data_IF_755754850540
#
_entry.id   IF_755754850540
#
_cell.length_a   1.000
_cell.length_b   1.000
_cell.length_c   1.000
_cell.angle_alpha   90.00
_cell.angle_beta   90.00
_cell.angle_gamma   90.00
#
_symmetry.space_group_name_H-M   'P 1'
#
loop_
_entity.id
_entity.type
_entity.pdbx_description
1 polymer ?
#
# COMPACT_ATOMS: atom_id res chain seq x y z
N UNK A 1 -84.23 51.48 31.30
CA UNK A 1 -85.26 50.29 31.32
C UNK A 1 -85.26 49.47 30.64
N UNK A 2 -84.91 48.10 31.10
CA UNK A 2 -85.38 46.73 30.44
C UNK A 2 -84.29 45.85 31.32
N UNK A 3 -84.86 44.76 31.61
CA UNK A 3 -84.12 43.82 32.37
C UNK A 3 -83.75 42.73 31.28
N UNK A 4 -82.34 42.15 30.76
CA UNK A 4 -82.56 40.72 29.81
C UNK A 4 -81.82 39.40 30.90
N UNK A 5 -82.59 39.05 30.87
CA UNK A 5 -82.46 37.48 31.98
C UNK A 5 -80.94 36.76 31.21
N UNK A 6 -80.16 36.42 32.67
CA UNK A 6 -79.53 35.42 31.89
C UNK A 6 -79.72 33.70 31.54
N UNK A 7 -79.76 33.27 30.41
CA UNK A 7 -79.48 31.75 30.69
C UNK A 7 -78.46 31.37 30.61
N UNK A 8 -78.00 30.70 31.65
CA UNK A 8 -76.71 29.65 31.48
C UNK A 8 -77.10 28.13 30.65
N UNK A 9 -75.83 28.46 30.01
CA UNK A 9 -75.86 27.10 29.29
C UNK A 9 -74.39 26.12 29.23
N UNK A 10 -74.11 25.46 30.72
CA UNK A 10 -73.04 24.71 31.36
C UNK A 10 -72.67 23.70 29.57
N UNK A 11 -71.50 23.90 29.35
CA UNK A 11 -70.51 23.38 28.33
C UNK A 11 -69.44 22.35 28.63
N UNK A 12 -69.97 21.45 28.63
CA UNK A 12 -68.82 20.47 29.23
C UNK A 12 -67.86 20.23 28.42
N UNK A 13 -66.25 20.46 29.11
CA UNK A 13 -65.13 20.30 28.58
C UNK A 13 -64.63 18.96 28.20
N UNK A 14 -64.82 18.25 27.37
CA UNK A 14 -64.18 16.52 27.56
C UNK A 14 -62.37 17.12 26.75
N UNK A 15 -61.65 17.04 28.30
CA UNK A 15 -60.66 16.45 28.08
C UNK A 15 -59.95 16.29 27.36
N UNK A 16 -59.43 15.56 26.08
CA UNK A 16 -58.81 14.13 25.22
C UNK A 16 -57.61 15.24 25.50
N UNK A 17 -56.47 13.86 26.45
CA UNK A 17 -56.11 13.92 26.82
C UNK A 17 -54.96 13.56 25.29
N UNK A 18 -53.79 14.41 24.95
CA UNK A 18 -53.45 13.61 24.26
C UNK A 18 -51.94 13.83 24.90
N UNK A 19 -51.20 12.40 25.16
CA UNK A 19 -50.49 11.70 25.61
C UNK A 19 -49.05 11.58 24.63
N UNK A 20 -48.64 12.46 24.45
CA UNK A 20 -47.29 12.26 23.27
C UNK A 20 -46.05 11.77 24.06
N UNK A 21 -46.49 10.72 23.95
CA UNK A 21 -45.19 9.51 23.98
C UNK A 21 -43.79 9.98 22.89
N UNK A 22 -43.29 10.74 23.51
CA UNK A 22 -41.89 11.10 23.31
C UNK A 22 -41.04 10.00 23.17
N UNK A 23 -40.98 9.12 21.85
CA UNK A 23 -39.62 8.18 21.84
C UNK A 23 -38.51 8.90 21.18
N UNK A 24 -37.78 9.04 22.82
CA UNK A 24 -36.26 8.75 22.68
C UNK A 24 -35.63 8.30 21.78
N UNK A 25 -35.48 7.98 20.68
CA UNK A 25 -34.56 7.60 19.89
C UNK A 25 -33.41 7.53 19.98
N UNK A 26 -32.83 7.15 21.22
CA UNK A 26 -31.82 7.07 21.65
C UNK A 26 -30.61 6.16 20.12
N UNK A 27 -30.43 7.34 19.12
CA UNK A 27 -29.35 6.56 18.52
C UNK A 27 -28.01 6.26 19.35
N UNK A 28 -27.86 5.09 19.15
CA UNK A 28 -27.22 3.78 19.26
C UNK A 28 -26.34 4.19 18.58
N UNK A 29 -25.53 4.87 18.53
CA UNK A 29 -24.39 5.04 18.18
C UNK A 29 -23.73 3.46 18.29
N UNK A 30 -23.71 2.74 17.43
CA UNK A 30 -22.62 1.85 17.79
C UNK A 30 -21.41 1.99 17.13
N UNK A 31 -20.55 2.50 18.09
CA UNK A 31 -19.23 2.35 18.11
C UNK A 31 -18.11 1.14 17.63
N UNK A 32 -18.64 0.89 16.30
CA UNK A 32 -18.01 -0.48 15.73
C UNK A 32 -16.72 0.31 16.02
N UNK A 33 -16.61 -0.31 17.29
CA UNK A 33 -14.60 -0.75 18.08
C UNK A 33 -13.89 -1.18 16.36
N UNK A 34 -12.92 -0.82 16.26
CA UNK A 34 -12.33 -0.59 14.88
C UNK A 34 -11.76 -2.18 14.40
N UNK A 35 -12.45 -2.89 14.22
CA UNK A 35 -12.53 -4.82 13.54
C UNK A 35 -11.86 -3.72 12.18
N UNK A 36 -9.91 -4.79 12.49
CA UNK A 36 -9.64 -4.51 11.04
C UNK A 36 -10.97 -4.94 10.02
N UNK A 37 -10.68 -4.30 8.84
CA UNK A 37 -11.43 -4.37 7.99
C UNK A 37 -10.97 -6.37 7.50
N UNK A 38 -11.62 -7.07 7.38
CA UNK A 38 -10.83 -8.40 6.65
C UNK A 38 -10.62 -8.09 5.02
N UNK A 39 -9.61 -7.30 5.31
CA UNK A 39 -8.61 -7.08 3.99
C UNK A 39 -8.73 -8.47 3.20
N UNK A 40 -9.44 -8.49 2.15
CA UNK A 40 -9.53 -9.55 1.54
C UNK A 40 -8.09 -9.88 0.88
N UNK A 41 -6.94 -9.88 2.25
CA UNK A 41 -5.70 -10.14 1.53
C UNK A 41 -5.69 -11.48 1.17
N UNK A 42 -6.33 -12.63 1.40
CA UNK A 42 -6.74 -13.82 -0.08
C UNK A 42 -7.06 -13.49 -1.17
N UNK A 43 -8.05 -12.24 -1.80
CA UNK A 43 -7.96 -12.10 -3.17
C UNK A 43 -6.99 -11.30 -3.72
N UNK A 44 -6.05 -10.80 -2.76
CA UNK A 44 -4.66 -10.21 -3.63
C UNK A 44 -3.68 -11.40 -3.38
N UNK A 45 -3.34 -12.33 -2.16
CA UNK A 45 -2.87 -13.28 -2.76
C UNK A 45 -2.85 -14.44 -3.62
N UNK A 46 -4.00 -14.51 -4.03
CA UNK A 46 -4.95 -15.55 -5.11
C UNK A 46 -4.38 -15.00 -6.38
N UNK A 47 -4.09 -13.61 -6.72
CA UNK A 47 -4.21 -13.21 -7.71
C UNK A 47 -2.50 -12.82 -8.19
N UNK A 48 -1.74 -12.74 -6.64
CA UNK A 48 -0.22 -12.50 -7.10
C UNK A 48 0.27 -14.06 -7.23
N UNK A 49 -0.70 -15.18 -6.74
CA UNK A 49 -0.45 -16.84 -6.69
C UNK A 49 -0.07 -16.99 -8.10
N UNK A 50 -1.54 -16.83 -8.82
CA UNK A 50 -1.99 -17.09 -10.23
C UNK A 50 -1.18 -16.93 -11.13
N UNK A 51 -0.66 -15.19 -10.53
CA UNK A 51 -0.02 -14.22 -12.35
C UNK A 51 1.38 -13.67 -11.83
N UNK A 52 1.83 -14.47 -10.75
CA UNK A 52 3.58 -13.86 -10.39
C UNK A 52 4.26 -15.20 -10.56
N UNK A 53 5.17 -15.20 -11.39
CA UNK A 53 6.47 -16.29 -11.12
C UNK A 53 7.10 -16.26 -9.60
N UNK A 54 7.59 -17.64 -9.72
CA UNK A 54 8.29 -17.55 -8.05
C UNK A 54 9.57 -16.84 -9.01
N UNK A 55 9.88 -16.53 -10.01
CA UNK A 55 11.42 -15.45 -10.67
C UNK A 55 10.91 -14.09 -10.35
N UNK A 56 9.89 -14.15 -10.18
CA UNK A 56 9.15 -12.53 -9.97
C UNK A 56 8.77 -11.56 -11.39
N UNK A 57 8.18 -12.40 -12.22
CA UNK A 57 8.37 -12.21 -13.63
C UNK A 57 6.41 -11.80 -13.61
N UNK A 58 6.05 -10.75 -13.75
CA UNK A 58 4.47 -10.70 -13.77
C UNK A 58 3.35 -11.07 -15.21
N UNK A 59 2.13 -11.85 -14.91
CA UNK A 59 1.74 -12.20 -15.89
C UNK A 59 0.80 -10.63 -16.29
N UNK A 60 1.21 -10.23 -16.88
CA UNK A 60 0.32 -8.48 -17.28
C UNK A 60 -1.34 -9.32 -18.05
N UNK A 61 -1.27 -9.74 -18.95
CA UNK A 61 -2.30 -9.98 -19.87
C UNK A 61 -3.01 -11.05 -18.68
N UNK A 62 -2.48 -11.96 -17.73
CA UNK A 62 -3.32 -12.40 -16.99
C UNK A 62 -4.21 -11.76 -15.88
N UNK A 63 -3.51 -10.29 -15.52
CA UNK A 63 -4.08 -9.31 -14.41
C UNK A 63 -5.18 -8.81 -15.13
N UNK A 64 -4.81 -8.43 -16.40
CA UNK A 64 -5.92 -8.03 -17.78
C UNK A 64 -6.84 -8.88 -17.64
N UNK A 65 -7.00 -10.29 -17.96
CA UNK A 65 -8.13 -11.28 -17.65
C UNK A 65 -8.87 -11.21 -16.56
N UNK A 66 -8.22 -11.04 -15.87
CA UNK A 66 -9.04 -10.59 -14.07
C UNK A 66 -9.22 -9.85 -13.71
N UNK A 67 -9.55 -8.23 -14.57
CA UNK A 67 -8.91 -6.89 -14.43
C UNK A 67 -10.31 -6.58 -13.01
N UNK A 68 -11.62 -7.56 -13.16
CA UNK A 68 -12.85 -7.25 -12.11
C UNK A 68 -12.10 -7.60 -10.67
N UNK A 69 -11.48 -8.70 -10.60
CA UNK A 69 -11.27 -9.16 -9.62
C UNK A 69 -10.39 -8.31 -8.62
N UNK A 70 -8.97 -7.78 -10.03
CA UNK A 70 -8.11 -6.71 -9.12
C UNK A 70 -9.03 -5.29 -8.75
N UNK A 71 -9.71 -4.63 -9.59
CA UNK A 71 -10.39 -3.58 -9.47
C UNK A 71 -11.31 -3.96 -7.74
N UNK A 72 -12.17 -5.22 -7.56
CA UNK A 72 -12.44 -5.18 -6.53
C UNK A 72 -11.37 -5.16 -5.34
N UNK A 73 -10.41 -5.42 -5.32
CA UNK A 73 -9.33 -5.79 -4.50
C UNK A 73 -9.02 -3.97 -3.70
N UNK A 74 -8.65 -3.56 -5.39
CA UNK A 74 -8.58 -1.99 -5.36
C UNK A 74 -9.57 -1.25 -4.62
N UNK A 75 -10.73 -1.38 -4.86
CA UNK A 75 -11.92 -0.36 -4.28
C UNK A 75 -11.65 -1.09 -2.85
N UNK A 76 -11.55 -2.17 -2.57
CA UNK A 76 -11.96 -2.24 -0.99
C UNK A 76 -10.42 -1.33 0.06
N UNK A 77 -9.34 -1.67 -1.03
CA UNK A 77 -8.34 -0.35 -0.35
C UNK A 77 -8.60 0.62 -0.25
N UNK A 78 -9.12 1.24 -1.14
CA UNK A 78 -9.43 2.97 -1.41
C UNK A 78 -11.05 3.38 -0.31
N UNK A 79 -11.98 2.09 0.00
CA UNK A 79 -12.58 2.72 0.73
C UNK A 79 -12.30 2.44 2.25
N UNK A 80 -11.09 1.36 2.38
CA UNK A 80 -10.63 1.32 3.89
C UNK A 80 -9.46 1.60 4.35
N UNK A 81 -9.83 3.00 4.28
CA UNK A 81 -7.76 3.23 4.49
C UNK A 81 -7.68 3.40 6.15
N UNK A 82 -6.05 3.33 6.17
CA UNK A 82 -5.68 2.40 7.53
C UNK A 82 -6.43 3.73 9.10
N UNK A 83 -6.92 3.20 10.00
CA UNK A 83 -7.37 3.94 10.97
C UNK A 83 -6.31 4.39 12.02
N UNK A 84 -6.56 5.26 12.69
CA UNK A 84 -5.27 5.66 13.60
C UNK A 84 -5.25 4.92 15.00
N UNK A 85 -6.09 3.72 15.03
CA UNK A 85 -6.08 2.77 16.10
C UNK A 85 -5.23 1.85 15.64
N UNK A 86 -4.73 1.52 14.32
CA UNK A 86 -4.12 0.44 13.63
C UNK A 86 -2.79 0.22 14.35
N UNK A 87 -2.08 -1.28 14.58
CA UNK A 87 -0.62 -1.14 14.31
C UNK A 87 0.34 -0.26 13.28
N UNK A 88 1.24 -0.23 13.56
CA UNK A 88 2.34 0.37 12.74
C UNK A 88 2.56 -0.70 11.65
N UNK A 89 2.29 -2.48 11.72
CA UNK A 89 2.39 -3.51 11.00
C UNK A 89 1.45 -3.42 10.57
N UNK A 90 0.54 -3.45 10.98
CA UNK A 90 -1.00 -3.15 9.86
C UNK A 90 -0.89 -1.86 9.06
N UNK A 91 -0.83 -0.72 9.15
CA UNK A 91 -0.61 0.65 8.47
C UNK A 91 0.64 0.35 7.37
N UNK A 92 1.79 -0.61 7.87
CA UNK A 92 2.81 -0.63 6.54
C UNK A 92 2.32 -1.96 5.48
N UNK A 93 1.90 -3.28 6.33
CA UNK A 93 1.36 -4.24 5.42
C UNK A 93 0.15 -3.13 3.88
N UNK A 94 -0.61 -2.71 4.88
CA UNK A 94 -1.32 -1.83 4.06
C UNK A 94 -1.18 -1.09 3.02
N UNK A 95 -0.05 -0.22 3.38
CA UNK A 95 0.90 0.77 2.16
C UNK A 95 1.70 0.23 1.12
N UNK A 96 2.04 -1.18 1.49
CA UNK A 96 3.34 -2.02 1.05
C UNK A 96 1.97 -2.55 -0.41
N UNK A 97 1.35 -3.29 0.33
CA UNK A 97 -0.23 -3.89 -1.07
C UNK A 97 -0.51 -3.00 -1.75
N UNK A 98 -1.29 -1.64 -1.45
CA UNK A 98 -1.74 -0.83 -1.90
C UNK A 98 -0.70 -0.12 -3.22
N UNK A 99 0.26 -0.09 -2.71
CA UNK A 99 1.59 0.43 -4.12
C UNK A 99 1.87 -0.50 -4.35
N UNK A 100 1.81 -2.03 -4.20
CA UNK A 100 2.03 -2.80 -5.37
C UNK A 100 0.52 -2.84 -6.54
N UNK A 101 -0.40 -3.49 -5.99
CA UNK A 101 -1.85 -3.50 -6.69
C UNK A 101 -1.94 -1.98 -7.51
N UNK A 102 -1.57 -0.89 -7.03
CA UNK A 102 -1.93 0.18 -7.38
C UNK A 102 -0.78 -0.03 -8.77
N UNK A 103 0.48 -0.12 -8.42
CA UNK A 103 1.95 -0.23 -9.56
C UNK A 103 1.41 -1.62 -10.93
N UNK A 104 0.34 -2.63 -10.28
CA UNK A 104 0.12 -3.56 -11.45
C UNK A 104 -1.26 -2.73 -12.22
N UNK A 105 -2.13 -2.25 -11.66
CA UNK A 105 -3.11 -1.37 -12.10
C UNK A 105 -2.52 -0.24 -13.31
N UNK A 106 -2.05 0.34 -12.66
CA UNK A 106 -1.05 1.52 -13.60
C UNK A 106 -0.19 0.80 -15.02
N UNK A 107 0.04 -0.32 -15.09
CA UNK A 107 0.48 -1.08 -16.33
C UNK A 107 -0.25 -1.68 -16.66
N UNK A 108 -1.27 -2.04 -15.88
CA UNK A 108 -2.34 -2.86 -17.15
C UNK A 108 -3.52 -1.85 -17.88
N UNK A 109 -3.37 -0.65 -17.05
CA UNK A 109 -4.49 0.03 -17.72
C UNK A 109 -3.42 0.85 -18.98
N UNK A 110 -2.22 0.60 -19.25
CA UNK A 110 -1.48 1.30 -20.31
C UNK A 110 -0.80 0.35 -21.05
N UNK A 111 -1.26 -1.23 -20.87
CA UNK A 111 -0.19 -2.32 -21.73
C UNK A 111 -0.88 -2.52 -22.86
N UNK A 112 0.51 -3.19 -23.88
CA UNK A 112 1.69 -3.12 -23.66
C UNK A 112 2.56 -1.91 -23.28
N UNK A 113 3.10 -1.76 -22.53
CA UNK A 113 4.68 -0.61 -22.48
C UNK A 113 5.81 -1.76 -22.22
N UNK A 114 6.80 -1.36 -22.78
CA UNK A 114 8.12 -2.03 -22.69
C UNK A 114 9.03 -1.26 -21.04
N UNK A 115 8.42 -0.04 -20.24
CA UNK A 115 8.77 0.37 -19.44
C UNK A 115 7.66 0.93 -18.16
N UNK A 116 8.08 1.01 -17.10
CA UNK A 116 6.69 2.31 -16.32
C UNK A 116 7.37 3.61 -16.98
N UNK A 117 8.79 3.66 -17.17
CA UNK A 117 9.30 5.11 -17.63
C UNK A 117 8.63 5.65 -18.81
N UNK A 118 7.85 5.13 -19.93
CA UNK A 118 6.96 5.20 -20.65
C UNK A 118 5.92 5.53 -20.49
N UNK A 119 5.61 5.63 -19.24
CA UNK A 119 4.32 6.82 -19.03
C UNK A 119 4.31 8.05 -17.97
N UNK A 120 3.21 8.64 -18.61
CA UNK A 120 3.57 10.13 -17.74
C UNK A 120 4.04 11.13 -19.17
N UNK A 121 3.81 12.32 -18.68
CA UNK A 121 4.48 13.23 -19.21
C UNK A 121 5.31 13.36 -20.30
N UNK A 122 5.67 13.82 -21.60
CA UNK A 122 7.00 13.39 -22.62
C UNK A 122 8.14 13.92 -21.92
N UNK A 123 8.37 14.84 -21.53
CA UNK A 123 9.32 15.68 -20.90
C UNK A 123 9.43 15.28 -19.06
N UNK A 124 9.77 14.26 -18.94
CA UNK A 124 10.10 14.18 -17.80
C UNK A 124 11.56 14.48 -17.07
N UNK A 125 11.17 15.70 -15.79
CA UNK A 125 12.76 16.26 -15.76
C UNK A 125 12.33 15.23 -14.62
N UNK A 126 13.53 15.14 -14.06
CA UNK A 126 14.54 14.24 -13.34
C UNK A 126 13.53 14.76 -11.78
N UNK A 127 13.08 13.73 -10.88
CA UNK A 127 12.45 14.20 -9.84
C UNK A 127 10.96 14.71 -10.19
N UNK A 128 10.46 15.22 -11.23
CA UNK A 128 9.06 16.08 -10.93
C UNK A 128 8.59 15.56 -12.79
N UNK A 129 7.03 15.09 -12.37
CA UNK A 129 6.14 14.27 -13.32
C UNK A 129 6.63 13.05 -13.67
N UNK A 130 7.29 12.23 -13.20
CA UNK A 130 7.46 11.06 -13.27
C UNK A 130 5.89 10.29 -13.20
N UNK A 131 6.34 8.49 -13.67
CA UNK A 131 5.20 7.35 -13.90
C UNK A 131 4.41 7.38 -12.26
N UNK A 132 5.28 7.87 -11.28
CA UNK A 132 5.15 7.30 -10.07
C UNK A 132 4.16 8.82 -9.46
N UNK A 133 4.00 9.84 -9.81
CA UNK A 133 3.42 11.04 -9.67
C UNK A 133 2.03 11.11 -10.18
N UNK A 134 1.78 10.14 -11.31
CA UNK A 134 0.17 10.22 -11.83
C UNK A 134 -1.23 9.78 -11.20
N UNK A 135 -1.74 10.80 -11.07
CA UNK A 135 -2.94 10.93 -10.00
C UNK A 135 -3.91 10.15 -10.78
N UNK A 136 -4.24 8.87 -10.25
CA UNK A 136 -5.02 7.92 -10.74
C UNK A 136 -6.10 7.00 -9.78
N UNK A 137 -5.41 7.72 -8.49
CA UNK A 137 -6.57 6.73 -7.45
C UNK A 137 -6.72 7.58 -6.33
N UNK A 138 -7.77 6.98 -5.53
CA UNK A 138 -8.52 7.61 -4.34
C UNK A 138 -7.88 6.70 -3.37
N UNK A 139 -7.70 7.30 -1.96
CA UNK A 139 -7.72 6.18 -0.77
C UNK A 139 -8.19 6.96 0.50
N UNK A 140 -9.21 6.52 1.16
CA UNK A 140 -10.30 7.34 1.84
C UNK A 140 -10.64 8.71 1.48
N UNK A 141 -11.25 8.76 0.31
CA UNK A 141 -11.81 10.33 -0.46
C UNK A 141 -10.26 10.86 -0.96
N UNK A 142 -9.43 10.83 -1.02
CA UNK A 142 -7.84 11.58 -0.47
C UNK A 142 -7.57 10.92 -2.28
N UNK A 143 -6.83 11.98 -3.22
CA UNK A 143 -6.33 11.53 -4.60
C UNK A 143 -4.88 11.38 -4.06
N UNK A 144 -4.49 10.27 -4.88
CA UNK A 144 -2.93 9.85 -4.43
C UNK A 144 -2.00 9.41 -5.47
N UNK A 145 -1.17 9.13 -5.15
CA UNK A 145 0.14 8.62 -6.30
C UNK A 145 0.98 7.43 -5.62
N UNK A 146 1.71 6.99 -6.37
CA UNK A 146 2.68 5.82 -6.05
C UNK A 146 3.89 6.87 -5.10
N UNK A 147 4.27 7.57 -5.81
CA UNK A 147 5.39 8.30 -4.80
C UNK A 147 4.72 9.24 -3.62
N UNK A 148 3.34 9.51 -3.30
CA UNK A 148 2.92 9.44 -2.34
C UNK A 148 3.18 8.73 -1.40
N UNK A 149 2.33 7.46 -1.72
CA UNK A 149 2.85 5.79 -0.96
C UNK A 149 4.29 6.02 -0.46
N UNK A 150 4.76 5.75 -1.26
CA UNK A 150 6.41 5.50 -1.13
C UNK A 150 6.89 6.62 -0.21
N UNK A 151 7.15 7.87 -0.72
CA UNK A 151 8.25 9.42 -0.30
C UNK A 151 7.15 9.65 1.34
N UNK A 152 6.18 9.72 0.99
CA UNK A 152 5.41 10.56 1.98
C UNK A 152 4.90 9.88 3.32
N UNK A 153 4.43 8.63 2.92
CA UNK A 153 4.00 7.73 4.31
C UNK A 153 4.89 6.53 4.32
N UNK A 154 5.38 5.53 3.90
CA UNK A 154 5.88 4.42 3.96
C UNK A 154 7.56 5.49 4.59
N UNK A 155 8.16 6.33 4.11
CA UNK A 155 9.87 6.59 3.93
C UNK A 155 9.51 7.45 5.56
N UNK A 156 8.60 8.31 5.30
CA UNK A 156 8.62 9.91 6.43
C UNK A 156 8.11 8.93 7.86
N UNK A 157 7.10 8.20 8.03
CA UNK A 157 5.63 7.95 9.03
C UNK A 157 6.53 6.92 9.17
N UNK A 158 6.99 5.88 8.95
CA UNK A 158 7.54 4.16 10.04
C UNK A 158 8.88 4.27 9.82
N UNK A 159 9.94 4.49 8.54
CA UNK A 159 11.00 4.68 8.81
C UNK A 159 11.68 3.16 8.89
N UNK A 160 10.98 2.14 8.21
CA UNK A 160 11.27 0.75 8.17
C UNK A 160 12.36 0.37 6.65
N UNK A 161 13.22 0.15 6.56
CA UNK A 161 14.69 0.19 5.90
C UNK A 161 14.15 -0.71 4.58
N UNK A 162 13.49 -1.70 5.39
CA UNK A 162 13.14 -3.39 4.30
C UNK A 162 12.03 -2.66 3.14
N UNK A 163 11.11 -1.72 2.94
CA UNK A 163 10.31 -1.60 2.46
C UNK A 163 10.90 -1.46 1.16
N UNK A 164 12.15 -0.84 0.81
CA UNK A 164 12.89 -1.09 -0.45
C UNK A 164 13.02 -2.16 -0.86
N UNK A 165 12.74 -3.48 -0.21
CA UNK A 165 12.94 -4.63 -1.15
C UNK A 165 11.42 -5.16 -1.35
N UNK A 166 10.69 -4.85 -0.36
CA UNK A 166 8.83 -5.11 -0.67
C UNK A 166 7.93 -4.43 -1.65
N UNK A 167 8.48 -2.73 -2.31
CA UNK A 167 8.02 -1.82 -3.50
C UNK A 167 8.76 -2.78 -4.70
N UNK A 168 7.29 -2.81 -5.77
CA UNK A 168 7.85 -3.24 -7.18
C UNK A 168 7.52 -2.16 -8.10
N UNK A 169 8.35 -2.03 -8.59
CA UNK A 169 8.07 -0.51 -9.47
C UNK A 169 8.10 -1.18 -11.16
N UNK A 170 7.58 -2.28 -11.49
CA UNK A 170 7.08 -2.88 -12.05
C UNK A 170 8.41 -2.59 -13.46
N UNK A 171 9.75 -2.94 -12.79
CA UNK A 171 11.06 -2.99 -13.14
C UNK A 171 11.91 -4.66 -13.32
N UNK A 172 12.65 -4.57 -14.13
CA UNK A 172 13.53 -5.79 -13.93
C UNK A 172 14.40 -6.32 -12.48
N UNK A 173 14.85 -4.96 -12.76
CA UNK A 173 15.78 -4.74 -11.60
C UNK A 173 15.00 -4.46 -9.95
N UNK A 174 13.80 -4.44 -9.99
CA UNK A 174 13.07 -4.07 -8.72
C UNK A 174 13.20 -5.87 -7.70
N UNK A 175 12.75 -5.31 -6.45
CA UNK A 175 12.75 -6.49 -5.69
C UNK A 175 11.57 -7.38 -6.11
N UNK A 176 11.78 -8.88 -6.20
CA UNK A 176 10.55 -9.46 -6.33
C UNK A 176 9.43 -8.98 -5.99
N UNK A 177 7.98 -9.13 -7.03
CA UNK A 177 6.78 -9.00 -6.46
C UNK A 177 6.50 -10.00 -5.77
N UNK A 178 6.23 -10.20 -4.16
CA UNK A 178 5.98 -11.08 -3.70
C UNK A 178 4.57 -11.80 -3.90
N UNK A 179 4.48 -13.16 -3.52
CA UNK A 179 3.58 -13.78 -4.56
C UNK A 179 2.01 -14.15 -3.20
N UNK A 180 2.51 -13.29 -2.02
CA UNK A 180 1.36 -13.48 -1.04
C UNK A 180 1.24 -11.70 -0.70
N UNK A 181 -0.17 -11.00 -0.16
CA UNK A 181 -0.33 -10.27 0.28
C UNK A 181 0.63 -9.83 1.52
N UNK A 182 1.30 -8.97 2.18
CA UNK A 182 1.68 -8.47 3.21
C UNK A 182 0.27 -8.24 3.99
N UNK A 183 0.85 -8.58 5.62
CA UNK A 183 0.23 -9.22 6.71
C UNK A 183 0.27 -8.27 7.86
N UNK A 184 -0.11 -7.63 8.63
CA UNK A 184 0.79 -6.85 10.14
C UNK A 184 1.13 -7.71 10.93
N UNK A 185 0.38 -8.88 11.05
CA UNK A 185 0.87 -9.97 12.00
C UNK A 185 1.97 -10.88 11.32
N UNK A 186 2.08 -11.23 10.12
CA UNK A 186 3.64 -11.78 9.79
C UNK A 186 4.34 -10.34 8.97
N UNK A 187 4.26 -8.87 9.49
CA UNK A 187 5.31 -8.51 8.74
C UNK A 187 6.81 -8.56 8.62
N UNK A 188 6.97 -8.91 9.68
CA UNK A 188 8.45 -8.50 10.58
C UNK A 188 9.44 -10.11 9.61
N UNK A 189 8.52 -11.30 9.69
CA UNK A 189 8.90 -12.16 9.20
C UNK A 189 9.14 -12.15 7.28
N UNK A 190 8.13 -11.26 6.70
CA UNK A 190 7.94 -11.16 5.53
C UNK A 190 9.08 -10.45 4.80
N UNK A 191 9.14 -9.35 5.78
CA UNK A 191 9.93 -8.53 5.43
C UNK A 191 11.35 -8.92 5.39
N UNK A 192 11.66 -9.43 6.59
CA UNK A 192 13.42 -10.65 6.68
C UNK A 192 13.26 -11.36 5.28
N UNK A 193 12.19 -11.77 5.31
CA UNK A 193 12.36 -13.08 4.22
C UNK A 193 12.72 -12.08 2.63
N UNK A 194 12.07 -11.45 2.91
CA UNK A 194 12.00 -10.22 1.29
C UNK A 194 13.41 -9.71 0.74
N UNK A 195 14.00 -9.55 2.21
CA UNK A 195 15.65 -9.21 2.59
C UNK A 195 16.45 -10.12 1.90
N UNK A 196 16.20 -10.87 2.51
CA UNK A 196 16.88 -12.33 2.14
C UNK A 196 17.14 -13.21 0.78
N UNK A 197 15.64 -12.87 0.37
CA UNK A 197 15.44 -13.46 -1.21
C UNK A 197 16.58 -11.86 -2.22
N UNK A 198 15.89 -11.01 -1.78
CA UNK A 198 16.28 -9.78 -2.49
C UNK A 198 18.27 -10.01 -3.07
N UNK A 199 18.90 -10.35 -1.55
CA UNK A 199 20.11 -10.31 -1.14
C UNK A 199 20.61 -11.73 -1.76
N UNK A 200 19.82 -12.58 -2.32
CA UNK A 200 20.33 -14.17 -2.62
C UNK A 200 20.27 -14.06 -4.25
N UNK A 201 19.47 -13.11 -5.18
CA UNK A 201 19.11 -12.60 -6.57
C UNK A 201 20.76 -12.55 -7.15
N UNK A 202 21.54 -12.97 -7.59
CA UNK A 202 22.72 -12.77 -8.37
C UNK A 202 22.12 -11.92 -9.34
N UNK A 203 20.90 -11.73 -9.96
CA UNK A 203 20.74 -10.98 -10.98
C UNK A 203 20.65 -9.48 -10.15
N UNK A 204 20.56 -9.33 -8.93
CA UNK A 204 20.10 -8.14 -8.43
C UNK A 204 21.35 -7.73 -7.63
N UNK A 205 22.22 -8.76 -7.11
CA UNK A 205 23.23 -8.34 -6.21
C UNK A 205 24.32 -9.59 -6.47
N UNK A 206 25.39 -9.36 -6.90
CA UNK A 206 26.90 -10.09 -7.11
C UNK A 206 27.46 -9.99 -5.95
N UNK A 207 27.29 -10.43 -4.83
CA UNK A 207 27.85 -10.65 -2.92
C UNK A 207 29.01 -11.48 -3.13
N UNK A 208 30.26 -11.03 -2.43
CA UNK A 208 31.64 -11.56 -2.26
C UNK A 208 31.91 -10.59 -1.36
N UNK A 209 32.93 -11.09 -0.88
CA UNK A 209 33.84 -10.58 0.68
C UNK A 209 34.41 -8.95 0.72
N UNK A 210 35.03 -8.82 -0.87
CA UNK A 210 35.92 -7.86 -0.79
C UNK A 210 35.84 -6.81 -1.90
N UNK A 211 34.34 -7.36 -2.58
CA UNK A 211 34.39 -6.20 -3.72
C UNK A 211 33.18 -6.42 -4.35
N UNK A 212 31.80 -6.18 -3.58
CA UNK A 212 30.40 -6.93 -3.85
C UNK A 212 29.64 -5.67 -5.30
N UNK A 213 29.38 -6.37 -5.65
CA UNK A 213 28.48 -5.56 -6.99
C UNK A 213 26.77 -5.05 -6.43
N UNK A 214 26.05 -4.03 -5.54
CA UNK A 214 25.00 -4.09 -5.29
C UNK A 214 24.01 -3.73 -6.19
N UNK A 215 22.56 -4.18 -5.94
CA UNK A 215 21.76 -3.63 -6.61
C UNK A 215 21.76 -1.86 -6.47
N UNK A 216 21.29 -0.86 -7.71
CA UNK A 216 20.94 0.49 -8.00
C UNK A 216 20.76 0.75 -6.28
N UNK A 217 19.05 -0.44 -6.39
CA UNK A 217 18.74 0.18 -4.76
C UNK A 217 19.08 0.41 -3.73
N UNK A 218 20.41 0.37 -2.97
CA UNK A 218 21.65 0.46 -2.09
C UNK A 218 22.04 1.98 -2.19
N UNK A 219 22.45 2.47 -3.55
CA UNK A 219 22.54 3.73 -3.86
C UNK A 219 21.44 4.59 -3.71
N UNK A 220 20.05 4.19 -4.01
CA UNK A 220 19.01 4.99 -3.71
C UNK A 220 18.79 5.55 -3.04
N UNK A 221 18.66 4.81 -1.74
CA UNK A 221 18.07 4.24 -0.49
C UNK A 221 19.12 4.53 0.45
N UNK A 222 20.43 4.14 0.15
CA UNK A 222 21.20 3.91 1.42
C UNK A 222 21.59 5.10 2.37
N UNK A 223 20.98 5.93 2.01
CA UNK A 223 20.36 6.67 3.58
C UNK A 223 19.06 6.68 3.67
N UNK A 224 18.52 6.11 3.52
CA UNK A 224 17.10 5.77 4.21
C UNK A 224 17.77 4.46 5.38
N UNK A 225 18.38 3.25 4.63
CA UNK A 225 19.17 2.22 5.32
C UNK A 225 19.95 2.88 6.44
N UNK A 226 20.79 3.56 6.23
CA UNK A 226 21.69 4.35 7.28
C UNK A 226 21.21 4.77 8.21
N UNK A 227 20.08 5.56 7.93
CA UNK A 227 19.40 6.41 9.24
C UNK A 227 18.67 6.10 9.82
N UNK A 228 17.57 5.10 9.35
CA UNK A 228 16.91 4.33 10.12
C UNK A 228 16.74 3.00 10.99
N UNK A 229 18.40 2.31 10.09
CA UNK A 229 18.52 1.22 10.78
C UNK A 229 20.14 1.50 11.95
N UNK A 230 21.12 2.37 11.56
CA UNK A 230 21.80 3.04 12.59
C UNK A 230 22.97 2.15 12.31
N UNK A 231 22.61 1.81 11.05
CA UNK A 231 23.92 0.85 10.51
C UNK A 231 24.40 0.88 9.20
N UNK A 232 25.69 0.80 8.53
CA UNK A 232 26.39 1.18 7.56
C UNK A 232 25.68 0.39 6.46
N UNK A 233 25.59 0.50 5.20
CA UNK A 233 24.99 -0.74 4.21
C UNK A 233 25.45 -2.05 4.41
N UNK A 234 27.13 -1.89 4.86
CA UNK A 234 27.40 -3.65 5.09
C UNK A 234 27.10 -4.41 5.97
N UNK A 235 26.97 -3.63 7.28
CA UNK A 235 26.27 -4.39 8.61
C UNK A 235 24.95 -4.37 8.09
N UNK A 236 23.91 -3.46 7.48
CA UNK A 236 22.57 -4.03 7.23
C UNK A 236 22.46 -5.10 6.46
N UNK A 237 23.64 -5.23 5.25
CA UNK A 237 23.07 -6.36 4.12
C UNK A 237 23.68 -7.46 5.01
N UNK A 238 24.63 -7.67 5.87
CA UNK A 238 25.28 -8.69 7.12
C UNK A 238 24.55 -9.53 7.09
N UNK A 239 23.14 -8.74 7.99
CA UNK A 239 22.15 -9.50 8.67
C UNK A 239 21.32 -10.28 8.39
N UNK A 240 21.24 -10.12 6.91
CA UNK A 240 20.21 -10.98 6.28
C UNK A 240 20.61 -11.79 5.35
N UNK A 241 22.05 -11.47 4.36
CA UNK A 241 22.69 -12.47 3.64
C UNK A 241 23.53 -13.17 3.78
N UNK A 242 23.31 -14.42 3.41
CA UNK A 242 23.94 -15.75 3.54
C UNK A 242 25.60 -15.74 3.14
N UNK A 243 26.12 -14.51 2.00
CA UNK A 243 27.20 -14.32 1.86
C UNK A 243 27.93 -13.31 2.77
N UNK A 244 28.77 -13.09 3.60
CA UNK A 244 29.22 -12.06 4.05
C UNK A 244 29.88 -10.84 3.17
N UNK A 245 29.72 -9.48 3.93
CA UNK A 245 30.70 -8.49 3.00
C UNK A 245 32.08 -8.08 4.15
N UNK A 246 33.04 -8.50 3.78
CA UNK A 246 34.06 -7.74 5.01
C UNK A 246 33.63 -6.10 4.82
N UNK A 247 34.07 -5.37 6.17
CA UNK A 247 33.69 -4.00 6.45
C UNK A 247 34.13 -3.17 6.34
N UNK A 248 35.46 -3.38 5.26
CA UNK A 248 36.43 -2.82 4.45
C UNK A 248 36.11 -2.64 3.25
N UNK A 249 35.56 -3.54 2.74
CA UNK A 249 34.87 -3.80 1.11
C UNK A 249 34.38 -2.57 0.34
N UNK A 250 35.00 -2.75 -0.92
CA UNK A 250 34.63 -1.74 -1.72
C UNK A 250 33.39 -1.92 -2.38
N UNK A 251 32.61 -0.97 -2.20
CA UNK A 251 30.98 -1.76 -2.49
C UNK A 251 30.92 -1.02 -4.20
N UNK A 252 30.20 -1.54 -5.00
CA UNK A 252 30.26 -1.62 -6.26
C UNK A 252 28.33 -1.40 -6.52
N UNK A 253 28.18 -0.70 -8.00
CA UNK A 253 26.72 -0.78 -8.33
C UNK A 253 26.64 -1.57 -9.44
N UNK A 254 25.38 -2.36 -9.34
CA UNK A 254 25.47 -2.55 -11.05
C UNK A 254 24.02 -1.40 -11.60
N UNK A 255 24.16 -1.49 -12.99
CA UNK A 255 23.17 -0.85 -13.66
C UNK A 255 21.34 -1.03 -13.42
N UNK A 256 20.87 -0.27 -13.19
CA UNK A 256 19.46 -0.42 -13.08
C UNK A 256 18.46 -0.68 -14.29
N UNK A 257 18.00 -1.58 -14.08
CA UNK A 257 17.35 -2.45 -15.77
C UNK A 257 15.61 -1.92 -15.57
N UNK A 258 15.30 -0.51 -15.98
CA UNK A 258 13.85 -0.50 -15.96
C UNK A 258 13.21 -1.21 -17.22
N UNK A 259 13.49 -2.15 -17.94
CA UNK A 259 12.55 -2.70 -18.56
C UNK A 259 11.43 -3.77 -17.99
N UNK A 260 9.83 -3.87 -18.34
CA UNK A 260 9.07 -4.14 -17.37
C UNK A 260 9.42 -5.49 -16.87
N UNK A 261 8.63 -5.89 -15.78
CA UNK A 261 8.72 -7.10 -15.20
C UNK A 261 7.94 -8.41 -15.57
N UNK A 262 7.85 -8.10 -17.00
CA UNK A 262 6.87 -8.97 -17.38
C UNK A 262 7.21 -10.36 -18.12
N UNK A 263 5.90 -11.38 -18.07
CA UNK A 263 6.35 -12.79 -18.37
C UNK A 263 6.15 -12.50 -20.08
N UNK A 264 6.94 -13.27 -20.79
CA UNK A 264 7.60 -13.01 -22.35
C UNK A 264 6.06 -14.21 -22.88
#
# INVERSE_FOLDING_TARGET
>A
MSRLKKVGIAAGIVLIGLTATVFCITSCAIHISGTKPVQKSDAWTDLLQKHVGKDGLVDYPGFIAEKVKLQSYLDALSENPPADNWSNNDKIAYWLNAYNAFTIKLIIDHYPVKSIKDLGAKHQIIFINTPWDIKFFKIGGKTMTLNRIEHRILRQEFREPRIHFALNCASLSCPKLRREAYDGARLDAQLTDQAKEFLSDTSRNQLNAKNPKLSAIFSFYGNDIKKWSGKSIIEFINQYAAVKIDENATLDYLDYNWNLNGKK
#
